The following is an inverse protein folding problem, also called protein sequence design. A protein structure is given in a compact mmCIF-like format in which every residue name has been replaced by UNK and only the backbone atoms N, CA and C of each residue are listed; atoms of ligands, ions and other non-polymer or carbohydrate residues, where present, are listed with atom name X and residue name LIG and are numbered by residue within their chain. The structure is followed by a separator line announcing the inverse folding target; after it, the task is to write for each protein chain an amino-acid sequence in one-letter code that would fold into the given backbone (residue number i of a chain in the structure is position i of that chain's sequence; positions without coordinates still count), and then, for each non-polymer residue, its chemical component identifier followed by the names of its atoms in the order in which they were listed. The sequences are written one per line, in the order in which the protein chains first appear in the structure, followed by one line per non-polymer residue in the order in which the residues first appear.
data_IF_431572636921
#
_entry.id   IF_431572636921
#
_cell.length_a   1.000
_cell.length_b   1.000
_cell.length_c   1.000
_cell.angle_alpha   90.00
_cell.angle_beta   90.00
_cell.angle_gamma   90.00
#
_symmetry.space_group_name_H-M   'P 1'
#
loop_
_entity.id
_entity.type
_entity.pdbx_description
1 polymer ?
#
# COMPACT_ATOMS: atom_id res chain seq x y z
N UNK A 1 -7.47 -21.42 -1.71
CA UNK A 1 -7.17 -20.12 -1.31
C UNK A 1 -7.27 -20.59 0.12
N UNK A 2 -6.19 -19.69 1.19
CA UNK A 2 -6.15 -19.83 2.35
C UNK A 2 -6.83 -18.76 2.93
N UNK A 3 -7.62 -18.89 4.05
CA UNK A 3 -8.16 -17.85 4.71
C UNK A 3 -7.21 -16.56 5.45
N UNK A 4 -5.76 -16.94 5.35
CA UNK A 4 -5.00 -15.94 5.57
C UNK A 4 -4.42 -15.29 4.25
N UNK A 5 -4.08 -15.76 3.05
CA UNK A 5 -4.37 -15.07 1.60
C UNK A 5 -5.59 -13.93 1.46
N UNK A 6 -6.29 -14.96 1.82
CA UNK A 6 -7.68 -14.27 1.06
C UNK A 6 -7.90 -12.43 2.55
N UNK A 7 -7.47 -12.86 3.77
CA UNK A 7 -7.63 -11.55 4.63
C UNK A 7 -6.47 -10.26 3.88
N UNK A 8 -5.13 -11.22 3.74
CA UNK A 8 -4.10 -10.33 3.16
C UNK A 8 -4.50 -9.48 1.41
N UNK A 9 -5.60 -10.02 1.17
CA UNK A 9 -5.96 -9.62 -0.27
C UNK A 9 -6.50 -8.48 -0.24
N UNK A 10 -7.57 -8.96 1.17
CA UNK A 10 -8.60 -7.48 1.22
C UNK A 10 -8.10 -6.16 2.27
N UNK A 11 -6.84 -6.61 2.82
CA UNK A 11 -6.43 -5.62 3.06
C UNK A 11 -5.23 -4.58 2.80
N UNK A 12 -4.95 -5.45 1.50
CA UNK A 12 -4.30 -4.76 0.75
C UNK A 12 -4.87 -3.68 -0.15
N UNK A 13 -6.34 -4.96 -0.53
CA UNK A 13 -7.36 -3.87 -1.38
C UNK A 13 -7.95 -2.63 -0.54
N UNK A 14 -8.19 -2.59 0.45
CA UNK A 14 -8.89 -1.37 1.43
C UNK A 14 -7.64 -0.61 1.34
N UNK A 15 -6.27 -0.99 2.19
CA UNK A 15 -5.00 -0.06 1.85
C UNK A 15 -4.78 0.58 0.65
N UNK A 16 -5.16 0.27 -0.62
CA UNK A 16 -4.74 0.90 -1.73
C UNK A 16 -6.17 1.95 -2.10
N UNK A 17 -7.13 1.45 -1.59
CA UNK A 17 -8.39 2.23 -2.08
C UNK A 17 -8.34 3.75 -1.05
N UNK A 18 -7.96 3.42 -0.11
CA UNK A 18 -7.90 4.14 1.42
C UNK A 18 -6.37 5.25 0.74
N UNK A 19 -5.50 4.59 0.07
CA UNK A 19 -4.50 5.76 -0.52
C UNK A 19 -4.90 6.42 -1.83
N UNK A 20 -5.61 5.81 -2.74
CA UNK A 20 -6.02 5.86 -4.10
C UNK A 20 -6.69 7.21 -3.88
N UNK A 21 -8.39 7.15 -2.71
CA UNK A 21 -9.11 8.17 -2.23
C UNK A 21 -8.10 9.21 -1.44
N UNK A 22 -7.37 9.10 -0.79
CA UNK A 22 -6.41 9.88 -0.11
C UNK A 22 -5.52 10.94 -1.50
N UNK A 23 -5.13 9.94 -2.49
CA UNK A 23 -4.49 11.21 -3.54
C UNK A 23 -5.89 11.29 -4.42
N UNK A 24 -6.93 11.47 -4.74
CA UNK A 24 -7.81 12.01 -5.18
C UNK A 24 -8.46 13.00 -4.59
N UNK A 25 -7.98 13.08 -3.20
CA UNK A 25 -8.45 14.25 -2.09
C UNK A 25 -7.88 15.29 -2.44
N UNK A 26 -6.35 14.99 -2.01
CA UNK A 26 -4.97 15.82 -2.61
C UNK A 26 -4.92 16.41 -3.95
N UNK A 27 -5.60 15.96 -4.74
CA UNK A 27 -5.72 16.49 -6.50
C UNK A 27 -6.68 17.46 -6.61
N UNK A 28 -8.01 16.83 -5.74
CA UNK A 28 -8.82 17.62 -6.00
C UNK A 28 -8.79 19.18 -5.10
N UNK A 29 -9.04 18.70 -3.65
CA UNK A 29 -8.75 19.91 -2.77
C UNK A 29 -6.91 20.66 -2.48
N UNK A 30 -5.99 20.06 -2.71
CA UNK A 30 -5.03 20.65 -2.15
C UNK A 30 -4.18 21.04 -4.19
N UNK A 31 -5.05 21.42 -5.11
CA UNK A 31 -4.44 21.56 -6.73
C UNK A 31 -3.31 22.91 -6.28
N UNK A 32 -2.48 23.19 -6.24
CA UNK A 32 -1.62 24.53 -6.90
C UNK A 32 -0.97 24.38 -5.42
N UNK A 33 -0.59 23.72 -4.19
CA UNK A 33 -0.27 24.19 -2.88
C UNK A 33 1.71 24.00 -2.85
N UNK A 34 1.86 22.76 -3.78
CA UNK A 34 3.32 22.14 -3.67
C UNK A 34 3.72 21.76 -5.00
N UNK A 35 5.22 22.26 -5.30
CA UNK A 35 5.53 22.37 -6.97
C UNK A 35 5.86 19.94 -7.05
N UNK A 36 5.29 19.17 -5.71
CA UNK A 36 4.93 17.84 -6.12
C UNK A 36 3.75 17.67 -5.98
N UNK A 37 2.72 18.34 -6.10
CA UNK A 37 1.73 18.51 -6.66
C UNK A 37 1.30 18.67 -8.43
N UNK A 38 2.54 17.84 -8.87
CA UNK A 38 2.79 18.17 -10.26
C UNK A 38 2.19 16.47 -10.99
N UNK A 39 1.41 16.92 -12.06
CA UNK A 39 1.12 15.40 -12.49
C UNK A 39 1.75 14.51 -12.63
N UNK A 40 3.04 14.50 -12.76
CA UNK A 40 4.40 13.44 -12.84
C UNK A 40 3.93 12.58 -11.08
N UNK A 41 4.18 13.50 -9.96
CA UNK A 41 3.94 12.85 -9.15
C UNK A 41 2.74 11.63 -9.51
N UNK A 42 1.70 12.19 -9.64
CA UNK A 42 -0.04 11.37 -9.67
C UNK A 42 0.47 10.13 -11.05
N UNK A 43 0.95 10.45 -11.88
CA UNK A 43 1.63 9.77 -12.92
C UNK A 43 2.42 7.68 -12.06
N UNK A 44 3.65 8.13 -11.28
CA UNK A 44 3.96 7.50 -10.93
C UNK A 44 3.37 7.08 -9.83
N UNK A 45 2.57 7.54 -9.28
CA UNK A 45 1.34 6.38 -7.98
C UNK A 45 0.62 5.53 -9.41
N UNK A 46 0.01 6.04 -10.25
CA UNK A 46 -0.66 5.18 -11.02
C UNK A 46 -0.06 3.87 -11.31
N UNK A 47 1.57 3.97 -11.65
CA UNK A 47 2.02 2.91 -11.94
C UNK A 47 2.31 1.91 -10.71
N UNK A 48 2.14 2.42 -9.35
CA UNK A 48 2.53 2.00 -7.88
C UNK A 48 0.86 1.12 -8.12
N UNK A 49 -0.27 1.86 -8.28
CA UNK A 49 -1.72 1.47 -7.84
C UNK A 49 -1.95 0.21 -9.09
N UNK A 50 -1.32 0.30 -10.51
CA UNK A 50 -1.66 -0.68 -11.43
C UNK A 50 -0.80 -2.11 -11.13
N UNK A 51 0.53 -1.58 -10.40
CA UNK A 51 1.41 -3.39 -9.42
C UNK A 51 0.31 -3.58 -8.62
N UNK A 52 -0.28 -2.51 -7.55
CA UNK A 52 -0.75 -3.29 -6.61
C UNK A 52 -1.76 -4.07 -7.16
N UNK A 53 -2.77 -3.76 -7.81
CA UNK A 53 -3.82 -4.15 -8.66
C UNK A 53 -3.66 -5.47 -9.11
N UNK A 54 -2.52 -5.59 -10.06
CA UNK A 54 -1.65 -7.04 -10.31
C UNK A 54 -2.05 -8.22 -9.36
N UNK A 55 -1.12 -7.30 -8.32
CA UNK A 55 -0.57 -8.41 -7.36
C UNK A 55 -1.90 -8.43 -6.29
N UNK A 56 -2.89 -7.84 -6.09
CA UNK A 56 -3.86 -8.17 -5.59
C UNK A 56 -5.06 -9.13 -6.42
N UNK A 57 -5.12 -8.76 -7.32
CA UNK A 57 -5.23 -9.82 -8.52
C UNK A 57 -4.76 -11.07 -8.49
N UNK A 58 -3.66 -10.84 -8.47
CA UNK A 58 -2.78 -12.61 -8.52
C UNK A 58 -3.31 -13.49 -7.56
N UNK A 59 -3.32 -12.62 -5.79
CA UNK A 59 -3.51 -12.71 -4.80
C UNK A 59 -5.24 -13.55 -4.81
N UNK A 60 -6.60 -13.13 -5.25
CA UNK A 60 -7.81 -13.37 -5.56
C UNK A 60 -7.65 -14.90 -6.20
N UNK A 61 -6.86 -14.90 -7.40
CA UNK A 61 -6.73 -15.77 -8.20
C UNK A 61 -5.96 -17.00 -7.41
N UNK A 62 -5.67 -16.85 -6.43
CA UNK A 62 -5.00 -18.13 -5.61
C UNK A 62 -3.99 -18.63 -6.74
N UNK A 63 -3.12 -18.02 -7.17
CA UNK A 63 -1.76 -18.44 -8.14
C UNK A 63 -1.14 -18.66 -6.59
N UNK A 64 0.13 -19.70 -6.71
CA UNK A 64 0.77 -20.36 -6.10
C UNK A 64 2.18 -18.79 -5.78
N UNK A 65 2.65 -18.45 -6.88
CA UNK A 65 3.77 -17.34 -6.11
C UNK A 65 3.04 -16.32 -6.08
N UNK A 66 1.41 -16.09 -6.01
CA UNK A 66 0.95 -15.07 -5.50
C UNK A 66 1.70 -14.27 -3.76
N UNK A 67 0.89 -15.27 -3.06
CA UNK A 67 2.12 -15.54 -1.31
C UNK A 67 3.25 -14.34 -1.56
N UNK A 68 4.32 -15.03 -2.31
CA UNK A 68 5.05 -14.49 -2.52
C UNK A 68 5.44 -12.97 -3.21
N UNK A 69 4.81 -12.78 -4.14
CA UNK A 69 4.74 -11.40 -4.95
C UNK A 69 3.76 -10.36 -4.09
N UNK A 70 3.05 -10.68 -3.24
CA UNK A 70 2.57 -10.25 -2.59
C UNK A 70 2.95 -9.49 -0.84
N UNK A 71 4.38 -10.61 -0.78
CA UNK A 71 4.87 -9.94 0.46
C UNK A 71 6.13 -9.17 0.34
N UNK A 72 6.95 -9.84 -1.12
CA UNK A 72 7.65 -8.73 -1.38
C UNK A 72 7.18 -7.71 -1.80
N UNK A 73 5.91 -7.30 -2.52
CA UNK A 73 5.68 -6.46 -2.80
C UNK A 73 5.48 -5.23 -1.30
N UNK A 74 4.34 -5.89 -0.55
CA UNK A 74 4.22 -5.38 0.60
C UNK A 74 5.36 -4.69 2.15
N UNK A 75 6.64 -5.18 1.30
CA UNK A 75 7.71 -5.39 2.42
C UNK A 75 8.67 -4.31 1.64
N UNK A 76 8.57 -4.36 0.27
CA UNK A 76 9.13 -2.89 -0.40
C UNK A 76 8.41 -1.56 -0.33
N UNK A 77 7.03 -1.92 -0.04
CA UNK A 77 6.01 -0.57 -0.05
C UNK A 77 6.42 -0.09 1.73
N UNK A 78 7.05 -0.97 2.41
CA UNK A 78 6.84 -0.36 3.93
C UNK A 78 8.34 0.08 3.99
N UNK A 79 9.30 -0.63 3.27
CA UNK A 79 10.70 0.14 3.21
C UNK A 79 10.85 1.19 2.63
N UNK A 80 9.53 1.70 1.62
CA UNK A 80 9.84 3.08 0.68
C UNK A 80 9.33 3.97 1.61
N UNK A 81 8.27 3.27 2.45
CA UNK A 81 6.88 4.41 3.21
C UNK A 81 8.13 5.40 3.92
N UNK A 82 9.00 4.34 5.00
CA UNK A 82 9.50 4.52 5.88
C UNK A 82 10.83 5.04 5.71
N UNK A 83 11.71 4.43 4.37
CA UNK A 83 13.27 5.49 4.16
C UNK A 83 12.84 6.54 3.08
N UNK A 84 12.06 6.71 2.16
CA UNK A 84 11.65 7.84 1.29
C UNK A 84 10.76 8.66 1.43
N UNK A 85 9.60 8.15 1.81
CA UNK A 85 8.13 8.90 2.32
C UNK A 85 8.18 9.84 3.18
N UNK A 86 8.59 9.64 4.42
CA UNK A 86 8.38 9.80 5.68
C UNK A 86 9.57 10.78 5.98
N UNK A 87 10.99 10.67 5.38
CA UNK A 87 12.07 12.00 6.06
C UNK A 87 11.92 12.95 4.73
N UNK A 88 12.05 12.41 3.31
CA UNK A 88 12.18 13.67 2.17
C UNK A 88 10.60 14.11 1.81
N UNK A 89 9.94 13.48 1.77
CA UNK A 89 8.16 13.92 1.23
C UNK A 89 7.35 14.45 1.98
N UNK A 90 7.27 13.99 3.36
CA UNK A 90 6.58 14.05 4.07
C UNK A 90 6.90 15.63 4.94
N UNK A 91 8.29 15.80 5.46
CA UNK A 91 9.09 17.01 5.70
C UNK A 91 9.36 18.71 4.86
N UNK A 92 9.34 18.22 3.36
CA UNK A 92 9.52 18.96 2.24
C UNK A 92 7.60 19.53 2.14
N UNK A 93 6.56 18.48 2.83
CA UNK A 93 5.29 19.08 2.17
C UNK A 93 4.47 19.66 3.41
N UNK A 94 5.14 19.91 4.75
CA UNK A 94 4.40 20.63 5.82
C UNK A 94 3.62 19.91 6.40
N UNK A 95 3.57 18.73 7.23
CA UNK A 95 2.48 17.67 7.37
C UNK A 95 1.32 18.22 7.36
N UNK A 96 0.13 18.07 7.65
CA UNK A 96 -1.20 18.32 8.05
C UNK A 96 -1.37 16.79 9.13
N UNK A 97 -2.65 16.69 9.66
CA UNK A 97 -3.00 16.02 10.46
C UNK A 97 -3.48 14.63 9.78
N UNK A 98 -3.75 14.63 8.76
CA UNK A 98 -4.46 13.78 7.44
C UNK A 98 -3.29 13.12 6.94
N UNK A 99 -2.21 14.09 6.50
CA UNK A 99 -1.19 13.18 5.59
C UNK A 99 -0.83 12.21 6.30
N UNK A 100 -0.27 12.54 8.24
CA UNK A 100 0.44 11.81 9.05
C UNK A 100 -0.70 10.55 9.35
N UNK A 101 -1.95 11.01 9.84
CA UNK A 101 -2.76 9.39 9.81
C UNK A 101 -3.33 8.59 8.30
N UNK A 102 -2.90 9.36 7.05
CA UNK A 102 -2.68 8.37 6.33
C UNK A 102 -1.48 7.20 5.99
N UNK A 103 -0.35 8.34 6.63
CA UNK A 103 0.90 7.60 6.49
C UNK A 103 0.94 6.27 7.69
N UNK A 104 0.63 6.41 8.93
CA UNK A 104 0.65 5.35 9.68
C UNK A 104 -0.14 4.38 9.19
N UNK A 105 -1.71 5.06 9.01
CA UNK A 105 -2.58 3.82 8.05
C UNK A 105 -2.19 2.91 7.14
N UNK A 106 -1.55 3.45 6.08
CA UNK A 106 -1.02 2.75 5.19
C UNK A 106 0.10 1.55 5.49
N UNK A 107 0.88 2.56 6.23
CA UNK A 107 2.39 1.63 6.95
C UNK A 107 1.30 0.73 7.55
N UNK A 108 0.31 0.75 8.49
CA UNK A 108 0.13 -0.20 9.23
C UNK A 108 -0.65 -1.42 8.58
N UNK A 109 -1.33 -0.65 7.88
CA UNK A 109 -2.34 -1.79 7.06
C UNK A 109 -1.42 -2.75 6.00
N UNK A 110 -0.02 -2.27 5.63
CA UNK A 110 0.85 -3.44 5.01
C UNK A 110 1.77 -4.02 5.81
N UNK A 111 1.84 -3.91 7.32
CA UNK A 111 2.55 -4.17 8.25
C UNK A 111 1.58 -5.57 7.97
N UNK A 112 0.44 -5.72 8.42
CA UNK A 112 -0.66 -6.51 9.05
C UNK A 112 -0.59 -7.64 7.52
N UNK A 113 -0.75 -7.01 6.29
CA UNK A 113 -0.95 -7.91 5.18
C UNK A 113 0.50 -8.89 4.85
N UNK A 114 1.99 -7.73 5.37
CA UNK A 114 3.32 -8.62 5.38
C UNK A 114 3.29 -9.54 6.26
N UNK A 115 2.64 -9.30 7.80
CA UNK A 115 2.33 -10.20 8.56
C UNK A 115 1.40 -11.48 8.10
N UNK A 116 0.46 -11.06 7.58
CA UNK A 116 -0.52 -12.51 7.23
C UNK A 116 -0.04 -13.72 6.10
N UNK A 117 0.63 -12.65 5.02
CA UNK A 117 1.82 -13.25 3.88
C UNK A 117 2.87 -13.89 4.23
N UNK A 118 3.70 -13.43 5.56
CA UNK A 118 4.50 -14.15 5.81
C UNK A 118 4.17 -15.62 6.87
N UNK A 119 2.95 -15.70 7.40
CA UNK A 119 2.74 -16.65 7.86
C UNK A 119 1.98 -17.97 6.78
N UNK A 120 1.40 -17.38 5.97
CA UNK A 120 1.18 -18.67 4.70
C UNK A 120 1.85 -18.99 3.93
N UNK A 121 3.51 -18.38 3.66
CA UNK A 121 4.49 -18.42 3.18
C UNK A 121 5.62 -19.56 4.05
N UNK A 122 5.36 -19.57 5.51
CA UNK A 122 5.91 -20.12 6.80
C UNK A 122 5.06 -21.62 6.73
N UNK A 123 3.67 -21.27 5.88
CA UNK A 123 3.37 -22.46 6.14
C UNK A 123 2.51 -23.15 7.26
N UNK A 124 2.40 -21.41 7.98
CA UNK A 124 1.07 -21.27 9.28
C UNK A 124 -0.64 -20.91 8.59
N UNK A 125 -0.81 -22.31 9.13
CA UNK A 125 -3.06 -22.12 9.05
C UNK A 125 -3.12 -21.23 9.68
N UNK A 126 -4.25 -20.31 9.54
CA UNK A 126 -5.32 -20.10 10.24
C UNK A 126 -6.21 -21.45 10.97
N UNK A 127 -6.07 -21.56 12.20
CA UNK A 127 -7.08 -22.25 13.07
C UNK A 127 -8.07 -21.22 12.74
N UNK A 128 -9.55 -21.72 11.92
CA UNK A 128 -11.01 -21.67 12.49
C UNK A 128 -11.68 -21.86 13.17
#
# INVERSE_FOLDING_TARGET
MSALVTHAAWILLVTFVISAGYELYRVTMKAGVSRHDSTGSFVRSLVLYGVATIVIAALFSGVSWAAWAGLVFSTVMILVSIFYYNPRILLERQPGIIDWFEDLVFTGLLFVAAALLTYEVIGMTLQS
#
